data_IF_238909887096
#
_entry.id   IF_238909887096
#
_cell.length_a   1.000
_cell.length_b   1.000
_cell.length_c   1.000
_cell.angle_alpha   90.00
_cell.angle_beta   90.00
_cell.angle_gamma   90.00
#
_symmetry.space_group_name_H-M   'P 1'
#
loop_
_entity.id
_entity.type
_entity.pdbx_description
1 polymer ?
#
# COMPACT_ATOMS: atom_id res chain seq x y z
N UNK A 1 65.26 1.21 43.48
CA UNK A 1 64.69 2.36 43.87
C UNK A 1 63.40 2.12 42.78
N UNK A 2 62.33 1.55 43.10
CA UNK A 2 60.99 1.28 42.61
C UNK A 2 59.91 2.22 43.22
N UNK A 3 59.71 3.28 42.46
CA UNK A 3 58.63 4.78 42.53
C UNK A 3 57.19 3.78 41.90
N UNK A 4 56.35 3.52 43.16
CA UNK A 4 54.86 3.22 42.57
C UNK A 4 53.90 4.58 42.71
N UNK A 5 52.96 4.72 41.74
CA UNK A 5 52.26 6.05 41.71
C UNK A 5 51.00 5.61 43.27
N UNK A 6 50.71 6.26 43.59
CA UNK A 6 49.68 6.71 44.74
C UNK A 6 48.46 6.72 43.53
N UNK A 7 47.16 5.81 43.74
CA UNK A 7 45.80 5.57 43.61
C UNK A 7 45.16 6.28 44.80
N UNK A 8 44.18 7.63 44.31
CA UNK A 8 43.54 8.31 44.57
C UNK A 8 42.64 8.94 43.53
N UNK A 9 41.27 8.61 44.45
CA UNK A 9 40.05 9.53 43.79
C UNK A 9 39.41 8.91 42.10
N UNK A 10 38.73 7.95 42.55
CA UNK A 10 37.86 7.74 41.10
C UNK A 10 36.71 8.06 41.72
N UNK A 11 35.61 8.63 40.64
CA UNK A 11 34.08 8.16 40.65
C UNK A 11 33.61 9.79 41.38
N UNK A 12 32.86 10.66 40.53
CA UNK A 12 31.59 11.27 40.98
C UNK A 12 31.06 11.80 39.60
N UNK A 13 31.20 10.80 38.47
CA UNK A 13 30.10 11.39 37.20
C UNK A 13 28.82 10.77 37.58
N UNK A 14 28.16 11.95 37.56
CA UNK A 14 26.49 11.89 37.54
C UNK A 14 26.13 10.77 36.23
N UNK A 15 25.76 9.97 36.71
CA UNK A 15 24.92 8.52 35.78
C UNK A 15 23.85 9.20 34.97
N UNK A 16 23.88 9.58 34.15
CA UNK A 16 22.58 10.10 33.45
C UNK A 16 21.24 9.16 33.49
N UNK A 17 20.83 9.18 33.95
CA UNK A 17 19.37 8.75 34.46
C UNK A 17 18.88 7.46 33.60
N UNK A 18 19.33 6.31 33.90
CA UNK A 18 19.16 4.99 33.02
C UNK A 18 17.90 4.91 32.28
N UNK A 19 16.71 5.56 32.77
CA UNK A 19 15.26 5.68 32.73
C UNK A 19 14.76 6.74 31.15
N UNK A 20 15.62 7.85 30.88
CA UNK A 20 15.18 8.85 30.43
C UNK A 20 15.83 8.49 28.27
N UNK A 21 16.97 7.93 28.71
CA UNK A 21 17.21 7.50 27.34
C UNK A 21 16.90 6.31 27.04
N UNK A 22 16.09 5.38 27.85
CA UNK A 22 16.01 4.06 27.95
C UNK A 22 13.88 4.76 27.19
N UNK A 23 13.16 5.22 27.58
CA UNK A 23 11.94 5.91 27.06
C UNK A 23 12.17 6.70 26.31
N UNK A 24 13.34 7.52 26.00
CA UNK A 24 13.21 8.04 24.16
C UNK A 24 13.57 6.63 22.86
N UNK A 25 14.32 5.98 23.46
CA UNK A 25 14.74 4.80 22.91
C UNK A 25 13.71 4.18 22.38
N UNK A 26 12.64 4.16 23.27
CA UNK A 26 11.56 2.97 23.28
C UNK A 26 10.32 4.15 22.15
N UNK A 27 10.48 4.86 22.55
CA UNK A 27 9.69 5.82 21.59
C UNK A 27 9.71 6.13 20.45
N UNK A 28 11.30 6.18 19.76
CA UNK A 28 12.01 6.02 18.77
C UNK A 28 12.21 5.06 17.89
N UNK A 29 11.70 3.66 18.78
CA UNK A 29 11.74 1.99 18.08
C UNK A 29 10.08 1.95 18.20
N UNK A 30 9.06 2.72 18.34
CA UNK A 30 7.90 2.41 18.34
C UNK A 30 7.86 3.52 17.00
N UNK A 31 8.30 4.49 16.94
CA UNK A 31 7.81 5.28 15.79
C UNK A 31 8.53 4.70 14.64
N UNK A 32 10.34 4.71 14.57
CA UNK A 32 11.05 3.57 13.74
C UNK A 32 10.43 2.42 13.18
N UNK A 33 9.72 1.90 14.23
CA UNK A 33 9.19 0.16 13.54
C UNK A 33 7.38 0.79 13.08
N UNK A 34 6.66 1.77 13.21
CA UNK A 34 5.74 2.75 12.63
C UNK A 34 6.36 3.08 10.67
N UNK A 35 7.50 3.95 11.19
CA UNK A 35 7.74 3.82 9.56
C UNK A 35 8.63 2.98 8.90
N UNK A 36 8.94 1.76 9.29
CA UNK A 36 9.64 0.55 8.94
C UNK A 36 8.15 -0.08 8.62
N UNK A 37 7.49 -0.21 7.17
CA UNK A 37 6.22 -1.03 6.77
C UNK A 37 7.23 -2.31 6.90
N UNK A 38 6.51 -3.24 7.89
CA UNK A 38 7.29 -4.88 7.70
C UNK A 38 7.48 -5.09 6.33
N UNK A 39 8.49 -5.92 5.95
CA UNK A 39 8.34 -6.62 4.75
C UNK A 39 7.31 -7.33 4.06
N UNK A 40 7.23 -8.25 5.11
CA UNK A 40 5.80 -8.93 4.72
C UNK A 40 4.54 -7.97 4.76
N UNK A 41 4.49 -6.92 4.92
CA UNK A 41 3.35 -6.18 4.47
C UNK A 41 3.57 -5.49 3.52
N UNK A 42 4.64 -5.04 2.52
CA UNK A 42 5.17 -4.46 1.40
C UNK A 42 5.32 -5.98 0.47
N UNK A 43 5.24 -6.95 0.57
CA UNK A 43 4.90 -8.22 -0.33
C UNK A 43 3.48 -8.44 -0.60
N UNK A 44 2.28 -8.11 0.89
CA UNK A 44 0.98 -8.35 0.68
C UNK A 44 0.27 -6.87 -0.04
N UNK A 45 1.13 -5.75 -0.03
CA UNK A 45 0.74 -4.72 -0.75
C UNK A 45 0.91 -5.20 -2.01
N UNK A 46 2.06 -5.51 -2.44
CA UNK A 46 2.54 -5.50 -3.84
C UNK A 46 1.75 -6.85 -4.47
N UNK A 47 1.39 -7.77 -3.93
CA UNK A 47 -0.01 -8.10 -4.30
C UNK A 47 -1.34 -8.32 -4.52
N UNK A 48 -1.81 -7.43 -3.57
CA UNK A 48 -3.36 -6.33 -3.87
C UNK A 48 -3.04 -5.32 -5.13
N UNK A 49 -1.78 -5.05 -5.10
CA UNK A 49 -1.85 -3.71 -6.59
C UNK A 49 -1.34 -4.35 -7.49
N UNK A 50 -1.00 -5.83 -7.61
CA UNK A 50 -1.23 -7.17 -9.24
C UNK A 50 -2.04 -7.01 -9.41
N UNK A 51 -3.48 -7.61 -8.40
CA UNK A 51 -4.42 -8.01 -8.65
C UNK A 51 -5.61 -7.02 -9.12
N UNK A 52 -5.18 -5.49 -8.31
CA UNK A 52 -6.33 -5.00 -8.94
C UNK A 52 -5.59 -4.12 -10.32
N UNK A 53 -4.65 -4.14 -10.77
CA UNK A 53 -4.07 -3.66 -11.71
C UNK A 53 -4.66 -4.70 -12.95
N UNK A 54 -4.37 -6.31 -12.81
CA UNK A 54 -5.41 -6.91 -13.97
C UNK A 54 -6.94 -6.81 -13.88
N UNK A 55 -7.62 -6.97 -13.02
CA UNK A 55 -9.03 -6.65 -12.87
C UNK A 55 -8.74 -5.13 -13.71
N UNK A 56 -8.52 -4.14 -13.45
CA UNK A 56 -8.54 -2.86 -14.33
C UNK A 56 -8.46 -3.12 -15.46
N UNK A 57 -7.34 -3.83 -15.80
CA UNK A 57 -6.79 -3.96 -17.36
C UNK A 57 -8.16 -4.54 -18.03
N UNK A 58 -8.47 -6.00 -17.36
CA UNK A 58 -10.09 -6.26 -17.86
C UNK A 58 -10.91 -5.27 -18.24
N UNK A 59 -11.26 -4.66 -17.13
CA UNK A 59 -11.73 -3.40 -17.24
C UNK A 59 -11.87 -2.55 -18.84
N UNK A 60 -10.65 -2.01 -19.17
CA UNK A 60 -9.86 -1.58 -19.94
C UNK A 60 -10.56 -2.02 -20.81
N UNK A 61 -10.06 -3.24 -21.29
CA UNK A 61 -10.59 -3.87 -22.24
C UNK A 61 -12.19 -4.16 -22.50
N UNK A 62 -12.32 -4.37 -21.66
CA UNK A 62 -13.90 -4.46 -21.50
C UNK A 62 -15.20 -3.46 -22.05
N UNK A 63 -14.40 -1.96 -21.53
CA UNK A 63 -14.51 -0.60 -21.74
C UNK A 63 -14.55 -0.20 -23.55
N UNK A 64 -13.63 -0.65 -23.77
CA UNK A 64 -12.93 -0.48 -25.52
C UNK A 64 -14.02 -1.41 -26.15
N UNK A 65 -14.00 -2.68 -25.66
CA UNK A 65 -15.05 -3.51 -26.71
C UNK A 65 -16.20 -3.42 -26.75
N UNK A 66 -17.11 -2.62 -25.48
CA UNK A 66 -18.15 -2.02 -25.50
C UNK A 66 -18.44 -0.97 -26.06
N UNK A 67 -17.47 0.01 -25.93
CA UNK A 67 -17.03 1.12 -26.87
C UNK A 67 -17.24 1.06 -28.18
N UNK A 68 -16.24 0.16 -28.80
CA UNK A 68 -16.58 -0.30 -30.31
C UNK A 68 -17.90 -0.72 -30.81
N UNK A 69 -18.17 -1.52 -30.04
CA UNK A 69 -19.70 -1.99 -29.88
C UNK A 69 -20.72 -1.09 -30.38
N UNK A 70 -20.54 0.08 -29.34
CA UNK A 70 -21.31 0.99 -29.03
C UNK A 70 -21.26 1.93 -30.36
N UNK A 71 -19.93 2.17 -30.54
CA UNK A 71 -19.99 2.97 -31.94
C UNK A 71 -20.28 2.39 -33.80
N UNK A 72 -20.31 1.39 -33.73
CA UNK A 72 -20.22 0.18 -34.78
C UNK A 72 -22.13 0.54 -34.47
N UNK A 73 -22.54 0.40 -33.74
CA UNK A 73 -24.20 0.46 -33.73
C UNK A 73 -24.37 1.92 -34.32
N UNK A 74 -24.15 3.08 -33.64
CA UNK A 74 -24.17 4.52 -34.19
C UNK A 74 -23.91 4.84 -35.79
N UNK A 75 -22.71 3.92 -36.21
CA UNK A 75 -21.95 4.27 -37.19
C UNK A 75 -22.78 3.50 -38.94
N UNK A 76 -23.01 1.95 -38.27
CA UNK A 76 -23.34 1.03 -39.35
C UNK A 76 -25.33 0.92 -39.04
N UNK A 77 -25.68 1.11 -37.81
CA UNK A 77 -27.32 0.93 -38.08
C UNK A 77 -27.52 -0.53 -37.36
N UNK A 78 -26.51 -1.46 -37.16
CA UNK A 78 -26.62 -2.76 -36.99
C UNK A 78 -26.69 -3.27 -35.78
N UNK A 79 -27.86 -4.16 -35.79
CA UNK A 79 -28.25 -4.93 -34.45
C UNK A 79 -27.48 -5.10 -33.66
N UNK A 80 -26.13 -4.96 -33.18
CA UNK A 80 -25.64 -5.34 -31.80
C UNK A 80 -26.02 -5.01 -30.45
N UNK A 81 -27.23 -4.36 -29.88
CA UNK A 81 -27.73 -3.50 -29.27
C UNK A 81 -27.46 -4.93 -28.16
N UNK A 82 -28.09 -6.20 -28.07
CA UNK A 82 -27.85 -6.84 -27.06
C UNK A 82 -26.33 -7.34 -26.35
N UNK A 83 -25.54 -7.58 -27.73
CA UNK A 83 -24.31 -7.71 -26.91
C UNK A 83 -23.42 -6.59 -26.63
N UNK A 84 -24.09 -5.70 -26.88
CA UNK A 84 -23.45 -4.20 -26.33
C UNK A 84 -24.18 -3.96 -25.49
N UNK A 85 -25.42 -3.73 -24.47
CA UNK A 85 -25.98 -3.87 -23.61
C UNK A 85 -25.53 -4.96 -22.38
N UNK A 86 -25.15 -6.07 -23.13
CA UNK A 86 -24.60 -7.05 -22.00
C UNK A 86 -22.58 -7.14 -21.46
N UNK A 87 -22.50 -6.02 -22.74
CA UNK A 87 -21.23 -5.44 -22.36
C UNK A 87 -21.10 -4.94 -21.68
N UNK A 88 -21.97 -3.45 -21.81
CA UNK A 88 -22.32 -2.26 -21.05
C UNK A 88 -22.19 -2.95 -19.71
N UNK A 89 -23.57 -3.63 -19.08
CA UNK A 89 -23.57 -4.44 -17.79
C UNK A 89 -22.50 -4.78 -17.33
N UNK A 90 -21.70 -6.00 -17.91
CA UNK A 90 -20.43 -6.05 -17.09
C UNK A 90 -19.40 -5.45 -16.96
N UNK A 91 -18.92 -4.57 -18.13
CA UNK A 91 -17.68 -3.49 -17.40
C UNK A 91 -18.48 -2.80 -16.41
N UNK A 92 -19.71 -2.20 -16.27
CA UNK A 92 -20.29 -1.50 -14.82
C UNK A 92 -20.46 -2.00 -14.07
N UNK A 93 -20.94 -3.07 -13.60
CA UNK A 93 -20.06 -4.15 -12.69
C UNK A 93 -18.89 -4.95 -12.40
N UNK A 94 -18.35 -4.52 -12.86
CA UNK A 94 -16.70 -4.84 -12.99
C UNK A 94 -16.44 -3.52 -12.39
N UNK A 95 -16.40 -1.99 -12.54
CA UNK A 95 -15.91 -0.97 -12.92
C UNK A 95 -16.38 -0.90 -11.11
N UNK A 96 -17.68 -1.33 -10.49
CA UNK A 96 -18.08 -1.21 -9.26
C UNK A 96 -17.51 -1.58 -8.29
N UNK A 97 -16.57 -3.50 -8.74
CA UNK A 97 -16.54 -4.09 -8.25
C UNK A 97 -14.56 -3.39 -7.78
N UNK A 98 -14.33 -3.01 -8.96
CA UNK A 98 -12.88 -2.56 -9.03
C UNK A 98 -12.91 -0.82 -8.02
N UNK A 99 -13.58 -0.23 -8.37
CA UNK A 99 -13.91 0.62 -7.50
C UNK A 99 -13.82 0.51 -6.03
N UNK A 100 -14.57 -0.50 -5.38
CA UNK A 100 -14.77 -0.46 -4.18
C UNK A 100 -13.84 -1.54 -3.32
N UNK A 101 -13.19 -2.56 -4.70
CA UNK A 101 -11.68 -2.89 -3.98
C UNK A 101 -10.75 -2.27 -4.01
N UNK A 102 -10.63 -1.34 -4.99
CA UNK A 102 -9.04 -0.03 -4.92
C UNK A 102 -9.50 0.67 -3.48
N UNK A 103 -11.07 1.12 -3.31
CA UNK A 103 -11.10 1.88 -1.96
C UNK A 103 -10.83 0.99 -0.60
N UNK A 104 -11.35 -0.08 -0.30
CA UNK A 104 -11.43 -1.05 0.61
C UNK A 104 -10.28 -1.78 0.90
N UNK A 105 -9.47 -1.89 -0.28
CA UNK A 105 -8.02 -2.50 -0.14
C UNK A 105 -6.82 -1.07 0.49
N UNK A 106 -6.75 -0.45 -0.48
CA UNK A 106 -6.03 1.03 -0.30
C UNK A 106 -6.51 2.35 0.84
N UNK A 107 -7.85 2.31 1.47
CA UNK A 107 -8.43 3.39 2.60
C UNK A 107 -7.50 3.50 3.08
N UNK A 108 -6.69 4.67 3.52
CA UNK A 108 -5.65 4.77 4.81
C UNK A 108 -6.36 5.64 5.75
N UNK A 109 -6.68 4.59 6.44
CA UNK A 109 -6.91 4.77 7.94
C UNK A 109 -6.93 3.24 9.23
#
# INVERSE_FOLDING_TARGET
>A
MAMLPPQGASAAAAAPSSGEGSVVRMMHRFTAGQEEESPQRRITLQSKREVLFWMGAGLLVGLLATAALGLGMALFGREWFVAHMISAGLTVTLGIAHAVTAVVWFWPY
#
